data_IF_497317277254
#
_entry.id   IF_497317277254
#
_cell.length_a   1.000
_cell.length_b   1.000
_cell.length_c   1.000
_cell.angle_alpha   90.00
_cell.angle_beta   90.00
_cell.angle_gamma   90.00
#
_symmetry.space_group_name_H-M   'P 1'
#
loop_
_entity.id
_entity.type
_entity.pdbx_description
1 polymer ?
#
# COMPACT_ATOMS: atom_id res chain seq x y z
N UNK A 1 0.32 22.99 8.67
CA UNK A 1 -0.73 22.59 9.29
C UNK A 1 -0.57 20.90 8.82
N UNK A 2 0.51 19.77 9.26
CA UNK A 2 -0.29 18.29 8.74
C UNK A 2 -0.91 17.70 9.97
N UNK A 3 -2.17 17.46 9.90
CA UNK A 3 -2.94 16.99 11.12
C UNK A 3 -2.53 15.62 11.11
N UNK A 4 -2.42 14.81 12.19
CA UNK A 4 -2.03 13.26 12.78
C UNK A 4 -1.83 12.64 11.44
N UNK A 5 -0.76 12.35 10.68
CA UNK A 5 -1.36 10.98 10.11
C UNK A 5 -1.33 9.82 10.30
N UNK A 6 -2.65 9.61 10.22
CA UNK A 6 -2.94 7.88 11.17
C UNK A 6 -2.32 7.11 9.87
N UNK A 7 -1.39 6.12 11.20
CA UNK A 7 -0.49 5.27 10.36
C UNK A 7 -1.56 4.01 9.92
N UNK A 8 -1.30 3.73 8.58
CA UNK A 8 -2.30 2.42 8.12
C UNK A 8 -0.95 0.84 7.78
N UNK A 9 -1.46 0.38 8.30
CA UNK A 9 -0.54 -0.96 8.09
C UNK A 9 -1.18 -1.82 6.76
N UNK A 10 -0.12 -1.92 6.33
CA UNK A 10 -0.67 -2.32 4.48
C UNK A 10 0.53 -3.72 4.54
N UNK A 11 0.29 -4.65 3.74
CA UNK A 11 1.12 -5.68 3.62
C UNK A 11 1.67 -5.60 1.93
N UNK A 12 3.37 -6.09 1.86
CA UNK A 12 3.59 -5.65 0.67
C UNK A 12 4.90 -6.93 0.59
N UNK A 13 4.83 -7.60 -0.40
CA UNK A 13 5.06 -9.07 -0.54
C UNK A 13 5.42 -10.02 0.90
N UNK A 14 4.08 -9.86 1.48
CA UNK A 14 4.13 -10.78 2.90
C UNK A 14 4.61 -10.45 3.98
N UNK A 15 5.33 -8.85 3.72
CA UNK A 15 5.77 -8.62 4.54
C UNK A 15 4.91 -6.96 5.44
N UNK A 16 4.90 -6.83 6.84
CA UNK A 16 3.78 -6.06 7.47
C UNK A 16 4.49 -4.54 7.32
N UNK A 17 3.91 -3.28 6.95
CA UNK A 17 4.68 -1.82 6.83
C UNK A 17 3.58 -1.01 7.22
N UNK A 18 4.22 -0.02 7.52
CA UNK A 18 3.36 0.98 8.69
C UNK A 18 3.64 2.44 7.65
N UNK A 19 2.58 3.00 7.26
CA UNK A 19 2.87 3.87 6.11
C UNK A 19 1.66 5.19 6.49
N UNK A 20 1.90 6.22 6.56
CA UNK A 20 0.87 7.56 6.73
C UNK A 20 -0.33 7.49 6.02
N UNK A 21 -1.51 7.61 6.29
CA UNK A 21 -2.30 7.81 5.09
C UNK A 21 -2.38 8.88 4.10
N UNK A 22 -2.80 8.35 2.92
CA UNK A 22 -2.17 9.36 1.88
C UNK A 22 -0.92 9.26 1.20
N UNK A 23 -0.03 8.36 1.93
CA UNK A 23 0.87 7.50 0.75
C UNK A 23 0.89 6.95 -0.40
N UNK A 24 1.42 7.02 -1.20
CA UNK A 24 0.74 6.34 -2.81
C UNK A 24 1.42 5.25 -2.51
N UNK A 25 0.87 4.01 -3.21
CA UNK A 25 1.74 2.52 -3.63
C UNK A 25 2.84 2.43 -4.13
N UNK A 26 3.24 3.22 -4.94
CA UNK A 26 4.65 3.29 -5.57
C UNK A 26 5.90 4.16 -4.50
N UNK A 27 5.35 4.75 -3.69
CA UNK A 27 6.45 5.46 -2.78
C UNK A 27 6.53 4.48 -1.45
N UNK A 28 5.17 3.51 -1.08
CA UNK A 28 5.35 2.81 0.09
C UNK A 28 6.56 1.58 -0.16
N UNK A 29 6.25 0.82 -1.72
CA UNK A 29 7.03 0.04 -2.04
C UNK A 29 8.59 0.38 -2.26
N UNK A 30 8.61 1.48 -2.61
CA UNK A 30 10.19 2.33 -2.90
C UNK A 30 10.60 2.49 -1.46
N UNK A 31 10.05 2.70 -0.86
CA UNK A 31 10.53 2.90 1.07
C UNK A 31 10.76 1.69 1.71
N UNK A 32 10.25 0.52 1.01
CA UNK A 32 10.51 -1.23 1.28
C UNK A 32 11.93 -1.20 0.31
N UNK A 33 12.14 -0.72 -0.59
CA UNK A 33 13.02 -1.13 -1.36
C UNK A 33 11.79 -2.14 -2.63
N UNK A 34 11.13 -2.34 -2.79
CA UNK A 34 10.60 -2.83 -4.08
C UNK A 34 10.36 -2.10 -4.99
N UNK A 35 11.15 -2.36 -6.15
CA UNK A 35 10.85 -1.37 -7.50
C UNK A 35 10.05 -1.81 -8.29
N UNK A 36 9.16 -0.56 -8.00
CA UNK A 36 7.88 -0.77 -9.19
C UNK A 36 8.28 -0.03 -10.37
N UNK A 37 8.36 -1.10 -11.79
CA UNK A 37 8.53 -0.02 -12.63
C UNK A 37 7.92 1.20 -13.38
N UNK A 38 8.52 2.46 -13.78
CA UNK A 38 7.41 3.66 -13.68
C UNK A 38 8.09 4.28 -14.89
N UNK A 39 7.04 4.65 -15.75
CA UNK A 39 7.72 5.84 -16.73
C UNK A 39 6.93 6.79 -16.45
N UNK A 40 5.29 7.26 -16.35
CA UNK A 40 4.87 8.41 -16.40
C UNK A 40 4.78 8.75 -15.06
N UNK A 41 5.20 8.19 -13.64
CA UNK A 41 5.27 8.75 -12.53
C UNK A 41 6.37 9.05 -12.08
N UNK A 42 6.32 10.62 -11.57
CA UNK A 42 7.72 11.54 -11.21
C UNK A 42 7.07 12.37 -9.41
N UNK A 43 7.58 12.31 -8.21
CA UNK A 43 6.85 12.67 -6.76
C UNK A 43 6.74 14.18 -7.38
N UNK A 44 7.28 14.89 -7.97
CA UNK A 44 7.01 16.70 -8.02
C UNK A 44 5.50 16.58 -9.35
N UNK A 45 5.53 15.73 -9.82
CA UNK A 45 4.59 15.93 -11.03
C UNK A 45 3.31 15.31 -10.25
N UNK A 46 2.04 15.39 -11.59
CA UNK A 46 0.59 14.84 -11.37
C UNK A 46 0.86 12.77 -12.02
N UNK A 47 0.56 12.14 -11.73
CA UNK A 47 0.28 11.12 -11.80
C UNK A 47 -1.11 10.80 -13.32
N UNK A 48 -0.41 10.89 -14.48
CA UNK A 48 -1.08 10.57 -15.72
C UNK A 48 -1.42 9.34 -16.19
N UNK A 49 -0.80 8.32 -15.58
CA UNK A 49 -1.70 6.63 -15.62
C UNK A 49 -1.50 6.25 -17.17
N UNK A 50 -0.70 6.86 -17.98
CA UNK A 50 -0.49 6.64 -19.35
C UNK A 50 -0.09 5.09 -19.54
N UNK A 51 0.71 4.94 -18.47
CA UNK A 51 2.18 3.75 -19.25
C UNK A 51 2.14 2.48 -18.63
N UNK A 52 0.80 2.39 -17.57
CA UNK A 52 0.04 1.15 -17.37
C UNK A 52 1.60 -0.05 -16.50
N UNK A 53 2.55 0.50 -16.66
CA UNK A 53 3.63 -0.48 -16.26
C UNK A 53 4.17 -1.35 -14.77
N UNK A 54 3.45 -0.02 -13.47
CA UNK A 54 3.32 -0.23 -12.35
C UNK A 54 1.90 -0.53 -12.19
N UNK A 55 1.42 -1.68 -12.87
CA UNK A 55 -0.03 -2.64 -12.78
C UNK A 55 0.97 -3.89 -11.75
N UNK A 56 0.37 -3.50 -10.24
CA UNK A 56 0.45 -4.89 -9.26
C UNK A 56 -0.58 -5.27 -8.95
N UNK A 57 -0.34 -6.51 -8.23
CA UNK A 57 -1.57 -7.08 -7.92
C UNK A 57 -1.98 -7.06 -5.94
N UNK A 58 -3.12 -6.48 -5.62
CA UNK A 58 -3.58 -6.02 -4.54
C UNK A 58 -4.87 -7.27 -4.33
N UNK A 59 -3.97 -7.98 -2.63
CA UNK A 59 -5.29 -8.23 -1.98
C UNK A 59 -5.78 -7.26 -1.11
N UNK A 60 -7.52 -7.92 -0.79
CA UNK A 60 -7.55 -7.17 0.39
C UNK A 60 -7.69 -8.23 1.40
N UNK A 61 -7.62 -8.24 2.98
CA UNK A 61 -7.67 -8.91 3.48
C UNK A 61 -9.41 -9.59 3.63
N UNK A 62 -9.02 -11.11 4.01
CA UNK A 62 -9.66 -11.79 4.11
C UNK A 62 -11.41 -11.42 5.79
N UNK A 63 -12.04 -11.08 5.00
CA UNK A 63 -13.44 -10.71 5.28
C UNK A 63 -13.81 -12.21 6.08
N UNK A 64 -13.98 -12.54 6.90
CA UNK A 64 -14.92 -13.34 8.02
C UNK A 64 -16.76 -13.10 7.95
N UNK A 65 -17.14 -14.32 8.07
CA UNK A 65 -18.92 -14.32 7.82
C UNK A 65 -19.16 -13.16 9.22
N UNK A 66 -18.33 -12.63 9.95
CA UNK A 66 -19.13 -11.70 10.78
C UNK A 66 -18.65 -10.25 10.57
N UNK A 67 -18.02 -10.05 9.32
CA UNK A 67 -18.25 -8.59 8.58
C UNK A 67 -16.40 -8.01 9.22
N UNK A 68 -15.75 -9.06 9.99
CA UNK A 68 -14.62 -8.73 10.82
C UNK A 68 -13.80 -8.89 9.91
N UNK A 69 -12.60 -8.42 9.76
CA UNK A 69 -11.24 -8.88 8.80
C UNK A 69 -10.98 -10.43 9.84
N UNK A 70 -10.21 -11.45 8.99
CA UNK A 70 -9.72 -12.36 9.93
C UNK A 70 -8.23 -12.17 10.43
N UNK A 71 -8.15 -12.42 11.49
CA UNK A 71 -6.76 -11.49 12.20
C UNK A 71 -6.04 -13.32 11.73
N UNK A 72 -4.89 -13.09 11.61
CA UNK A 72 -3.85 -14.14 11.71
C UNK A 72 -3.60 -13.66 13.53
N UNK A 73 -2.53 -15.03 13.00
CA UNK A 73 -2.02 -15.38 14.62
C UNK A 73 -1.03 -14.19 15.15
N UNK A 74 -1.03 -13.12 14.23
CA UNK A 74 0.29 -11.50 14.70
C UNK A 74 -0.88 -10.62 14.82
N UNK A 75 -2.27 -10.59 15.10
CA UNK A 75 -3.24 -9.92 15.19
C UNK A 75 -3.47 -8.63 14.02
N UNK A 76 -2.60 -9.46 13.26
CA UNK A 76 -2.91 -8.32 11.75
C UNK A 76 -3.66 -9.13 11.05
N UNK A 77 -4.47 -8.16 9.62
CA UNK A 77 -5.71 -9.06 9.20
C UNK A 77 -5.17 -9.64 7.96
N UNK A 78 -5.53 -10.63 7.52
CA UNK A 78 -4.76 -11.85 6.71
C UNK A 78 -5.53 -11.88 5.44
#
# INVERSE_FOLDING_TARGET
MPEQAALVNVQIDGVWHQFPRGTRVIEACAQVGVYIPRYCYHPKLSSPGNCRMCLIEMGMPRMGPDRKFELGADGKPV
#
